data_IF_158868675932
#
_entry.id   IF_158868675932
#
_cell.length_a   1.000
_cell.length_b   1.000
_cell.length_c   1.000
_cell.angle_alpha   90.00
_cell.angle_beta   90.00
_cell.angle_gamma   90.00
#
_symmetry.space_group_name_H-M   'P 1'
#
loop_
_entity.id
_entity.type
_entity.pdbx_description
1 polymer ?
#
# COMPACT_ATOMS: atom_id res chain seq x y z
N UNK A 1 10.50 6.32 9.48
CA UNK A 1 10.94 7.24 7.78
C UNK A 1 10.68 6.43 7.06
N UNK A 2 9.50 8.01 6.07
CA UNK A 2 8.82 7.48 4.86
C UNK A 2 9.85 7.07 3.74
N UNK A 3 9.46 5.94 3.21
CA UNK A 3 10.40 4.65 1.83
C UNK A 3 10.36 6.39 1.05
N UNK A 4 12.01 6.24 0.58
CA UNK A 4 12.00 7.20 -0.98
C UNK A 4 12.18 6.13 -1.72
N UNK A 5 10.95 6.64 -2.49
CA UNK A 5 11.26 6.09 -3.96
C UNK A 5 11.65 6.57 -4.96
N UNK A 6 12.10 6.13 -5.91
CA UNK A 6 12.59 6.66 -7.10
C UNK A 6 11.81 6.98 -8.24
N UNK A 7 11.63 7.90 -9.04
CA UNK A 7 10.57 8.43 -10.42
C UNK A 7 11.05 7.20 -11.04
N UNK A 8 10.35 6.87 -11.61
CA UNK A 8 9.68 5.85 -13.03
C UNK A 8 10.41 6.55 -13.91
N UNK A 9 11.68 5.14 -14.16
CA UNK A 9 12.48 5.22 -15.84
C UNK A 9 12.63 3.91 -16.20
N UNK A 10 12.02 3.69 -17.48
CA UNK A 10 11.85 2.81 -18.09
C UNK A 10 13.39 1.41 -18.09
N UNK A 11 14.33 2.10 -18.20
CA UNK A 11 15.66 1.57 -18.29
C UNK A 11 15.29 1.02 -17.16
N UNK A 12 15.58 1.65 -16.14
CA UNK A 12 15.62 1.39 -14.36
C UNK A 12 14.64 -0.09 -14.44
N UNK A 13 13.40 0.19 -14.93
CA UNK A 13 12.43 -0.88 -14.60
C UNK A 13 12.77 -2.08 -15.44
N UNK A 14 13.58 -1.57 -16.59
CA UNK A 14 13.71 -2.96 -17.45
C UNK A 14 14.72 -3.99 -16.73
N UNK A 15 15.72 -3.49 -16.06
CA UNK A 15 16.98 -3.56 -15.51
C UNK A 15 16.73 -4.31 -13.90
N UNK A 16 15.51 -4.13 -13.37
CA UNK A 16 14.74 -4.77 -12.65
C UNK A 16 14.04 -6.00 -12.74
N UNK A 17 13.26 -6.04 -14.13
CA UNK A 17 12.45 -7.45 -14.33
C UNK A 17 13.71 -8.02 -14.66
N UNK A 18 14.79 -7.82 -15.53
CA UNK A 18 16.21 -8.90 -15.95
C UNK A 18 16.22 -9.41 -15.00
N UNK A 19 16.47 -8.32 -13.47
CA UNK A 19 17.25 -9.24 -12.31
C UNK A 19 16.51 -10.46 -12.00
N UNK A 20 15.37 -10.46 -12.47
CA UNK A 20 14.33 -11.64 -11.58
C UNK A 20 13.71 -12.63 -12.32
N UNK A 21 14.01 -12.62 -13.89
CA UNK A 21 13.79 -13.34 -14.89
C UNK A 21 13.67 -15.03 -14.26
N UNK A 22 14.96 -15.25 -13.86
CA UNK A 22 15.48 -16.62 -13.79
C UNK A 22 14.78 -17.49 -12.79
N UNK A 23 13.74 -16.64 -12.13
CA UNK A 23 12.72 -17.09 -11.11
C UNK A 23 11.55 -17.91 -11.41
N UNK A 24 11.51 -19.02 -10.31
CA UNK A 24 9.92 -19.53 -10.88
C UNK A 24 9.13 -18.57 -10.45
N UNK A 25 7.71 -18.53 -11.36
CA UNK A 25 6.53 -17.60 -10.96
C UNK A 25 7.18 -16.10 -11.02
N UNK A 26 8.19 -15.86 -12.08
CA UNK A 26 8.47 -14.17 -11.65
C UNK A 26 7.66 -13.24 -11.73
N UNK A 27 6.70 -13.33 -12.30
CA UNK A 27 5.93 -12.25 -12.41
C UNK A 27 5.01 -11.47 -11.15
N UNK A 28 4.98 -12.58 -9.80
CA UNK A 28 4.70 -11.99 -8.68
C UNK A 28 6.06 -10.98 -7.81
N UNK A 29 7.41 -11.75 -8.41
CA UNK A 29 8.23 -11.00 -7.26
C UNK A 29 9.01 -9.86 -8.25
N UNK A 30 8.63 -9.56 -9.64
CA UNK A 30 9.12 -8.87 -10.60
C UNK A 30 8.03 -7.62 -10.34
N UNK A 31 6.79 -8.18 -10.12
CA UNK A 31 5.76 -6.68 -9.18
C UNK A 31 5.95 -6.39 -8.24
N UNK A 32 6.68 -6.95 -7.46
CA UNK A 32 7.13 -6.36 -5.57
C UNK A 32 8.27 -5.42 -6.37
N UNK A 33 9.37 -6.35 -6.99
CA UNK A 33 10.24 -5.19 -6.99
C UNK A 33 9.97 -3.86 -7.53
N UNK A 34 9.68 -3.97 -8.56
CA UNK A 34 9.04 -2.55 -9.10
C UNK A 34 8.36 -1.74 -8.31
N UNK A 35 6.99 -2.41 -7.10
CA UNK A 35 6.77 -1.70 -6.42
C UNK A 35 7.50 -0.86 -5.09
N UNK A 36 8.54 -2.10 -4.65
CA UNK A 36 9.54 -1.49 -4.12
C UNK A 36 10.42 -0.25 -4.20
N UNK A 37 11.07 -0.49 -5.43
CA UNK A 37 12.05 0.87 -6.19
C UNK A 37 11.13 1.83 -6.27
N UNK A 38 9.84 1.92 -7.11
CA UNK A 38 8.34 2.90 -7.41
C UNK A 38 8.00 3.69 -6.64
N UNK A 39 7.49 2.86 -5.55
CA UNK A 39 6.20 3.00 -4.53
C UNK A 39 5.31 2.47 -5.16
N UNK A 40 4.74 2.11 -6.40
CA UNK A 40 3.71 1.87 -7.41
C UNK A 40 4.42 0.59 -8.06
N UNK A 41 3.38 -0.07 -9.23
CA UNK A 41 3.76 -1.01 -10.10
C UNK A 41 3.08 0.24 -11.71
N UNK A 42 3.96 0.52 -11.97
CA UNK A 42 4.08 1.69 -13.10
C UNK A 42 3.10 0.44 -14.49
N UNK A 43 1.95 1.06 -14.76
CA UNK A 43 1.42 0.47 -15.79
C UNK A 43 2.32 0.00 -17.32
N UNK A 44 2.92 1.24 -17.77
CA UNK A 44 4.43 0.70 -18.63
C UNK A 44 4.89 0.05 -18.49
N UNK A 45 5.29 -0.88 -17.16
CA UNK A 45 5.88 -2.17 -16.76
C UNK A 45 4.78 -3.33 -17.50
N UNK A 46 3.92 -3.29 -17.94
CA UNK A 46 3.37 -4.54 -17.55
C UNK A 46 3.31 -5.27 -18.84
N UNK A 47 3.43 -4.25 -19.88
CA UNK A 47 4.08 -5.11 -21.86
C UNK A 47 5.76 -5.44 -21.42
N UNK A 48 6.77 -4.83 -20.74
CA UNK A 48 7.89 -4.96 -20.43
C UNK A 48 7.96 -6.62 -19.71
N UNK A 49 7.42 -6.55 -18.68
CA UNK A 49 7.18 -7.86 -18.16
C UNK A 49 6.42 -9.16 -18.88
N UNK A 50 5.40 -8.59 -19.68
CA UNK A 50 4.98 -9.77 -20.57
C UNK A 50 5.99 -10.24 -21.58
N UNK A 51 6.36 -9.37 -22.15
CA UNK A 51 7.21 -9.61 -23.09
C UNK A 51 8.23 -10.03 -22.67
N UNK A 52 8.92 -10.25 -21.61
CA UNK A 52 10.45 -10.51 -20.99
C UNK A 52 10.09 -12.37 -20.62
N UNK A 53 9.03 -12.15 -19.70
CA UNK A 53 8.52 -13.71 -19.50
C UNK A 53 7.92 -14.32 -20.40
N UNK A 54 7.43 -13.98 -21.84
CA UNK A 54 6.86 -14.57 -23.10
C UNK A 54 5.50 -15.30 -22.45
N UNK A 55 5.17 -14.24 -22.09
CA UNK A 55 3.61 -14.20 -21.26
C UNK A 55 2.49 -13.06 -21.88
N UNK A 56 1.11 -13.09 -22.11
CA UNK A 56 0.29 -12.64 -22.60
C UNK A 56 0.20 -10.71 -21.68
N UNK A 57 0.03 -9.97 -21.99
CA UNK A 57 -0.70 -8.72 -21.16
C UNK A 57 -1.76 -8.86 -20.06
N UNK A 58 -2.25 -9.74 -20.82
CA UNK A 58 -3.67 -10.09 -20.10
C UNK A 58 -3.26 -10.81 -18.59
N UNK A 59 -2.17 -11.49 -18.80
CA UNK A 59 -1.70 -12.86 -17.87
C UNK A 59 -1.21 -12.00 -16.40
N UNK A 60 -0.25 -11.01 -17.12
CA UNK A 60 0.42 -9.81 -16.33
C UNK A 60 -0.62 -9.00 -15.13
N UNK A 61 -1.18 -8.58 -16.06
CA UNK A 61 -2.27 -7.65 -15.83
C UNK A 61 -2.97 -8.10 -14.53
N UNK A 62 -3.60 -9.41 -15.10
CA UNK A 62 -4.72 -10.32 -14.00
C UNK A 62 -3.85 -10.27 -12.72
N UNK A 63 -2.67 -10.52 -12.60
CA UNK A 63 -2.00 -11.14 -11.57
C UNK A 63 -1.74 -9.35 -10.83
N UNK A 64 -1.49 -8.37 -11.18
CA UNK A 64 -1.19 -7.29 -11.33
C UNK A 64 -2.66 -6.36 -10.28
N UNK A 65 -3.73 -6.72 -10.69
CA UNK A 65 -5.03 -6.83 -10.40
C UNK A 65 -5.49 -7.19 -9.63
N UNK A 66 -5.23 -8.61 -9.26
CA UNK A 66 -5.48 -9.42 -8.44
C UNK A 66 -5.49 -9.21 -7.12
N UNK A 67 -3.96 -9.03 -6.90
CA UNK A 67 -3.48 -8.83 -5.51
C UNK A 67 -3.46 -6.86 -5.27
N UNK A 68 -4.31 -6.75 -4.45
CA UNK A 68 -4.88 -5.36 -3.90
C UNK A 68 -3.62 -4.65 -3.21
N UNK A 69 -2.61 -4.96 -2.59
CA UNK A 69 -1.41 -4.39 -2.41
C UNK A 69 -0.60 -3.93 -3.38
N UNK A 70 -0.62 -4.20 -4.59
CA UNK A 70 -0.22 -3.47 -6.02
C UNK A 70 -0.75 -2.14 -5.56
N UNK A 71 -0.09 -1.09 -6.00
CA UNK A 71 -0.54 0.31 -6.09
C UNK A 71 -0.69 0.21 -7.57
N UNK A 72 -1.65 0.81 -8.07
CA UNK A 72 -1.64 1.37 -9.34
C UNK A 72 -0.97 2.98 -9.47
N UNK A 73 -0.80 3.68 -8.82
CA UNK A 73 -0.48 5.10 -8.53
C UNK A 73 0.76 5.13 -7.11
N UNK A 74 1.33 6.05 -6.96
CA UNK A 74 2.53 6.26 -6.09
C UNK A 74 1.80 6.76 -4.93
N UNK A 75 1.84 6.50 -3.59
CA UNK A 75 1.17 7.00 -2.23
C UNK A 75 1.76 8.50 -1.79
N UNK A 76 0.78 8.88 -1.09
CA UNK A 76 1.35 9.58 -0.65
C UNK A 76 2.62 9.70 0.70
N UNK A 77 2.99 10.44 0.85
CA UNK A 77 4.72 10.60 1.82
C UNK A 77 4.30 9.52 3.08
N UNK A 78 3.13 9.70 3.66
CA UNK A 78 3.40 8.74 4.65
C UNK A 78 1.59 7.68 4.76
N UNK A 79 1.62 6.81 4.93
CA UNK A 79 0.57 5.68 4.84
C UNK A 79 -0.21 5.01 5.99
N UNK A 80 -1.00 5.79 6.17
CA UNK A 80 -1.81 5.35 7.43
C UNK A 80 -2.56 3.90 7.31
N UNK A 81 -2.52 2.69 7.46
CA UNK A 81 -3.65 1.70 7.39
C UNK A 81 -4.44 1.54 8.72
N UNK A 82 -5.24 1.00 8.47
CA UNK A 82 -6.60 0.88 9.67
C UNK A 82 -7.26 -0.66 9.39
N UNK A 83 -6.78 -1.25 10.39
CA UNK A 83 -7.52 -2.98 10.15
C UNK A 83 -9.14 -2.47 10.35
N UNK A 84 -9.53 -3.09 9.15
CA UNK A 84 -10.89 -3.20 9.28
C UNK A 84 -11.17 -4.99 9.29
N UNK A 85 -10.57 -5.72 9.84
CA UNK A 85 -11.11 -7.32 10.25
C UNK A 85 -11.75 -7.70 11.42
N UNK A 86 -12.11 -8.30 11.65
CA UNK A 86 -13.51 -8.44 12.59
C UNK A 86 -13.54 -8.44 13.62
N UNK A 87 -12.60 -8.58 14.30
CA UNK A 87 -11.79 -8.20 16.08
C UNK A 87 -12.10 -6.70 15.98
N UNK A 88 -11.19 -6.00 15.29
CA UNK A 88 -11.23 -4.58 14.70
C UNK A 88 -12.60 -3.84 14.92
N UNK A 89 -13.36 -4.44 13.98
CA UNK A 89 -14.74 -3.43 13.76
C UNK A 89 -15.50 -3.95 15.26
N UNK A 90 -15.16 -5.50 15.81
CA UNK A 90 -16.00 -5.32 16.81
C UNK A 90 -15.99 -4.67 18.03
N UNK A 91 -14.69 -4.65 18.02
CA UNK A 91 -13.91 -3.53 19.43
C UNK A 91 -14.21 -1.66 18.79
N UNK A 92 -14.93 -1.64 17.90
CA UNK A 92 -14.97 0.51 17.31
C UNK A 92 -14.14 0.70 16.52
N UNK A 93 -13.71 0.09 16.18
CA UNK A 93 -12.53 0.29 14.72
C UNK A 93 -13.29 1.23 13.09
N UNK A 94 -14.38 1.06 13.29
CA UNK A 94 -15.26 1.59 12.39
C UNK A 94 -15.41 3.07 12.82
N UNK A 95 -15.77 3.71 14.13
CA UNK A 95 -15.93 4.70 14.44
C UNK A 95 -14.34 5.45 14.30
N UNK A 96 -13.30 4.87 14.83
CA UNK A 96 -11.61 5.49 14.72
C UNK A 96 -11.73 5.75 12.92
N UNK A 97 -12.28 4.35 12.18
CA UNK A 97 -12.24 5.15 10.73
C UNK A 97 -12.87 5.97 10.21
N UNK A 98 -14.17 6.19 10.60
CA UNK A 98 -14.91 7.64 10.58
C UNK A 98 -14.16 8.67 11.09
N UNK A 99 -13.47 8.62 12.09
CA UNK A 99 -12.90 10.30 12.59
C UNK A 99 -11.23 10.00 11.82
N UNK A 100 -10.86 9.01 11.20
CA UNK A 100 -9.72 9.52 10.49
C UNK A 100 -9.99 10.03 8.85
N UNK A 101 -11.20 9.48 8.45
CA UNK A 101 -11.63 9.93 7.16
C UNK A 101 -11.62 11.50 7.57
N UNK A 102 -12.55 11.69 8.62
CA UNK A 102 -13.26 13.26 8.70
C UNK A 102 -11.68 14.22 8.99
N UNK A 103 -10.80 13.60 9.94
CA UNK A 103 -9.70 14.65 9.96
C UNK A 103 -8.72 14.83 8.89
N UNK A 104 -8.70 13.78 8.08
CA UNK A 104 -7.75 13.87 6.48
C UNK A 104 -8.74 14.42 5.80
N UNK A 105 -10.15 14.55 5.54
CA UNK A 105 -10.82 15.25 4.79
C UNK A 105 -10.64 14.04 3.60
N UNK A 106 -10.54 13.19 3.47
CA UNK A 106 -10.65 12.16 2.51
C UNK A 106 -11.55 10.53 3.17
N UNK A 107 -12.06 9.85 2.00
CA UNK A 107 -11.95 8.95 1.89
C UNK A 107 -11.39 7.70 2.36
N UNK A 108 -11.72 6.29 2.76
CA UNK A 108 -10.94 4.99 2.51
C UNK A 108 -10.14 4.91 1.40
N UNK A 109 -9.13 4.83 1.36
CA UNK A 109 -8.07 4.44 -0.39
C UNK A 109 -7.73 5.58 -0.87
N UNK A 110 -8.37 6.65 -0.52
CA UNK A 110 -7.42 8.05 -0.83
C UNK A 110 -6.47 8.53 -0.39
N UNK A 111 -5.71 9.54 -0.98
CA UNK A 111 -4.66 10.61 -0.93
C UNK A 111 -4.95 11.75 -0.72
N UNK A 112 -4.40 12.52 0.35
CA UNK A 112 -4.65 14.04 0.84
C UNK A 112 -4.30 14.81 -0.45
N UNK A 113 -5.00 15.77 -0.75
CA UNK A 113 -4.36 16.56 -1.61
C UNK A 113 -3.32 17.20 -2.06
N UNK A 114 -2.58 17.45 -0.91
CA UNK A 114 -0.91 17.64 -0.41
C UNK A 114 -0.09 16.59 -0.70
N UNK A 115 -0.75 15.01 -0.92
CA UNK A 115 -0.07 13.80 -1.24
C UNK A 115 0.77 13.83 0.06
N UNK A 116 0.52 14.20 0.95
CA UNK A 116 0.96 13.69 2.42
C UNK A 116 0.72 12.43 3.14
N UNK A 117 -0.87 11.97 2.81
CA UNK A 117 -1.29 10.77 3.68
C UNK A 117 -2.03 10.03 2.74
N UNK A 118 -1.38 8.56 2.76
CA UNK A 118 -2.39 8.30 1.94
C UNK A 118 -3.48 6.88 3.28
N UNK A 119 -4.45 7.19 3.28
CA UNK A 119 -5.79 6.15 3.89
C UNK A 119 -6.26 4.97 3.51
N UNK A 120 -5.18 3.60 4.03
CA UNK A 120 -5.84 2.29 3.27
C UNK A 120 -6.39 1.61 4.01
N UNK A 121 -7.25 0.68 3.71
CA UNK A 121 -7.26 -0.64 4.79
C UNK A 121 -6.66 -1.95 5.26
N UNK A 122 -6.55 -2.34 5.85
CA UNK A 122 -5.55 -3.88 6.00
C UNK A 122 -6.78 -4.28 6.77
N UNK A 123 -6.31 -5.78 6.54
CA UNK A 123 -7.23 -7.19 7.11
C UNK A 123 -6.64 -7.65 8.09
N UNK A 124 -6.45 -7.56 9.16
CA UNK A 124 -5.58 -7.91 10.43
C UNK A 124 -4.30 -7.80 10.39
N UNK A 125 -3.42 -7.45 11.41
CA UNK A 125 -2.22 -6.65 11.23
C UNK A 125 -1.85 -7.84 12.43
N UNK A 126 -2.83 -9.20 12.71
CA UNK A 126 -2.25 -9.81 13.94
C UNK A 126 -2.42 -9.28 15.52
N UNK A 127 -2.84 -8.33 15.58
CA UNK A 127 -3.27 -7.74 16.74
C UNK A 127 -4.61 -7.19 17.42
N UNK A 128 -5.39 -8.51 16.88
CA UNK A 128 -6.58 -8.96 17.46
C UNK A 128 -6.92 -8.88 19.26
N UNK A 129 -5.98 -9.63 19.76
CA UNK A 129 -6.04 -9.39 21.33
C UNK A 129 -5.63 -7.64 21.65
N UNK A 130 -5.47 -6.46 20.93
CA UNK A 130 -5.30 -5.25 21.23
C UNK A 130 -5.79 -4.45 20.31
N UNK A 131 -6.82 -5.04 19.61
CA UNK A 131 -7.81 -4.40 18.81
C UNK A 131 -8.51 -3.10 19.43
N UNK A 132 -9.17 -1.95 18.75
CA UNK A 132 -8.73 -2.15 17.19
C UNK A 132 -6.59 -2.01 16.97
N UNK A 133 -6.68 -1.45 15.95
CA UNK A 133 -4.78 -1.38 15.35
C UNK A 133 -5.11 -0.78 14.14
N UNK A 134 -3.79 -0.09 14.23
CA UNK A 134 -3.39 0.44 12.90
C UNK A 134 -2.37 0.12 12.55
N UNK A 135 -1.18 0.65 11.48
CA UNK A 135 -0.16 1.20 11.03
C UNK A 135 0.30 2.06 10.53
N UNK A 136 1.20 2.61 10.67
CA UNK A 136 1.66 4.28 9.87
C UNK A 136 3.20 3.95 9.40
N UNK A 137 3.48 3.60 8.66
CA UNK A 137 4.84 3.36 7.82
C UNK A 137 5.68 2.13 8.47
N UNK A 138 4.80 1.02 8.37
CA UNK A 138 4.96 0.03 8.99
C UNK A 138 5.07 -0.38 10.56
N UNK A 139 5.06 0.41 11.05
CA UNK A 139 5.42 0.56 12.61
C UNK A 139 2.97 0.23 12.93
N UNK A 140 3.12 -0.89 13.55
CA UNK A 140 1.72 -1.06 14.05
C UNK A 140 1.61 -0.55 15.39
N UNK A 141 0.15 -0.48 15.41
CA UNK A 141 0.03 0.39 16.79
C UNK A 141 -1.71 -0.74 16.90
N UNK A 142 -1.55 -0.75 18.27
CA UNK A 142 -2.74 -1.91 18.86
C UNK A 142 -3.67 -0.95 20.18
N UNK A 143 -4.61 -1.24 20.49
CA UNK A 143 -5.05 -0.57 21.35
C UNK A 143 -5.75 1.42 21.30
N UNK A 144 -6.23 0.98 20.19
CA UNK A 144 -6.41 2.38 19.31
C UNK A 144 -7.81 2.75 20.37
N UNK A 145 -7.58 4.00 20.26
CA UNK A 145 -8.87 4.79 21.44
C UNK A 145 -8.78 6.38 20.26
N UNK A 146 -9.60 7.43 20.48
CA UNK A 146 -9.64 8.67 19.65
C UNK A 146 -8.52 9.30 20.22
N UNK A 147 -7.78 9.65 20.80
CA UNK A 147 -6.68 10.42 21.32
C UNK A 147 -5.79 9.52 20.35
N UNK A 148 -5.36 8.05 20.25
CA UNK A 148 -4.46 7.37 19.96
C UNK A 148 -4.67 7.81 18.11
N UNK A 149 -5.82 7.65 17.68
CA UNK A 149 -5.94 7.33 16.03
C UNK A 149 -5.52 9.39 15.65
N UNK A 150 -6.17 10.49 16.53
CA UNK A 150 -5.93 11.91 16.33
C UNK A 150 -4.48 12.16 15.97
N UNK A 151 -3.74 11.15 17.21
CA UNK A 151 -2.03 11.45 17.34
C UNK A 151 -1.53 11.04 16.28
N UNK A 152 -1.56 9.75 15.87
CA UNK A 152 -1.33 9.17 14.14
C UNK A 152 -1.56 9.75 13.07
N UNK A 153 -2.72 10.53 13.33
CA UNK A 153 -3.14 11.47 11.94
C UNK A 153 -2.21 13.25 12.01
N UNK A 154 -2.35 13.46 13.38
CA UNK A 154 -1.33 14.19 13.19
C UNK A 154 0.54 13.97 13.06
N UNK A 155 0.53 13.04 13.13
CA UNK A 155 2.26 12.30 12.94
C UNK A 155 2.40 12.34 11.56
N UNK A 156 0.74 11.69 10.92
CA UNK A 156 1.16 11.08 9.30
C UNK A 156 1.31 12.98 8.68
N UNK A 157 0.75 13.96 9.08
CA UNK A 157 0.52 15.14 8.61
C UNK A 157 1.65 15.87 8.68
N UNK A 158 2.81 15.65 9.35
CA UNK A 158 4.11 16.33 9.54
C UNK A 158 4.78 16.26 8.47
#
# INVERSE_FOLDING_TARGET
MAPVYEPWDATRGAEIIAEHTHLEGATLVILHALQGAFGYVPEPAIPMIAHTLNLSRAEVHGVFTFYHDFRHEPAGRHVLKLCRAEACQAAGGDALVARAEAKLGIAMGDTTADERVTLEPIYCLGLCATAPSAMLDGRVVGRLDEARIDALVAEAQR
#
